data_IF_367242554952
#
_entry.id   IF_367242554952
#
_cell.length_a   1.000
_cell.length_b   1.000
_cell.length_c   1.000
_cell.angle_alpha   90.00
_cell.angle_beta   90.00
_cell.angle_gamma   90.00
#
_symmetry.space_group_name_H-M   'P 1'
#
loop_
_entity.id
_entity.type
_entity.pdbx_description
1 polymer ?
#
# COMPACT_ATOMS: atom_id res chain seq x y z
N UNK A 1 -23.46 18.22 6.59
CA UNK A 1 -22.93 18.58 5.03
C UNK A 1 -21.90 20.04 5.68
N UNK A 2 -20.62 19.94 5.25
CA UNK A 2 -19.87 21.02 5.92
C UNK A 2 -20.00 22.19 5.01
N UNK A 3 -19.92 23.13 5.50
CA UNK A 3 -20.44 24.28 4.04
C UNK A 3 -18.84 24.96 4.48
N UNK A 4 -18.31 25.73 2.84
CA UNK A 4 -17.06 25.84 2.80
C UNK A 4 -17.06 27.73 3.20
N UNK A 5 -15.99 28.10 3.83
CA UNK A 5 -15.97 28.98 4.63
C UNK A 5 -15.07 29.79 3.55
N UNK A 6 -14.98 29.69 2.05
CA UNK A 6 -14.60 31.05 1.35
C UNK A 6 -15.23 30.10 0.01
N UNK A 7 -15.39 30.60 -1.00
CA UNK A 7 -15.57 30.10 -2.63
C UNK A 7 -15.50 31.11 -3.33
N UNK A 8 -14.77 31.01 -3.99
CA UNK A 8 -13.94 31.49 -5.34
C UNK A 8 -14.84 31.01 -6.74
N UNK A 9 -15.16 31.87 -7.03
CA UNK A 9 -16.03 31.70 -8.67
C UNK A 9 -16.06 32.70 -9.58
N UNK A 10 -16.18 32.72 -10.59
CA UNK A 10 -16.14 33.15 -11.70
C UNK A 10 -17.23 34.93 -11.83
N UNK A 11 -16.80 35.63 -12.05
CA UNK A 11 -17.90 36.68 -12.36
C UNK A 11 -19.48 36.21 -13.01
N UNK A 12 -20.52 36.00 -12.26
CA UNK A 12 -21.57 35.68 -12.96
C UNK A 12 -22.33 34.33 -12.69
N UNK A 13 -21.39 33.17 -12.15
CA UNK A 13 -21.63 32.21 -11.89
C UNK A 13 -23.11 31.95 -10.82
N UNK A 14 -24.22 31.80 -11.16
CA UNK A 14 -25.57 31.94 -9.86
C UNK A 14 -25.55 30.72 -9.28
N UNK A 15 -24.91 29.39 -9.55
CA UNK A 15 -25.22 28.03 -9.06
C UNK A 15 -23.62 27.58 -8.34
N UNK A 16 -22.91 27.85 -7.17
CA UNK A 16 -21.60 27.41 -6.91
C UNK A 16 -21.71 26.23 -5.77
N UNK A 17 -22.23 25.50 -6.34
CA UNK A 17 -22.12 24.21 -5.29
C UNK A 17 -20.31 23.92 -4.78
N UNK A 18 -20.15 23.49 -3.92
CA UNK A 18 -18.71 23.18 -3.87
C UNK A 18 -18.90 22.01 -4.79
N UNK A 19 -17.34 22.45 -5.47
CA UNK A 19 -16.43 21.02 -5.57
C UNK A 19 -15.71 20.69 -4.69
N UNK A 20 -16.70 20.20 -3.98
CA UNK A 20 -16.12 18.63 -3.27
C UNK A 20 -16.15 17.38 -3.78
N UNK A 21 -15.31 17.73 -4.79
CA UNK A 21 -14.53 16.18 -5.30
C UNK A 21 -15.12 15.01 -4.38
N UNK A 22 -15.62 14.20 -4.59
CA UNK A 22 -16.27 13.20 -3.97
C UNK A 22 -15.24 12.00 -3.64
N UNK A 23 -13.93 12.89 -3.74
CA UNK A 23 -12.56 12.24 -3.07
C UNK A 23 -12.18 12.33 -1.76
N UNK A 24 -12.52 12.57 -1.12
CA UNK A 24 -12.51 13.22 0.64
C UNK A 24 -13.03 11.77 0.85
N UNK A 25 -11.98 10.95 0.95
CA UNK A 25 -12.17 9.72 1.85
C UNK A 25 -11.88 7.89 0.87
N UNK A 26 -11.43 8.28 -0.19
CA UNK A 26 -10.31 7.13 -0.70
C UNK A 26 -8.94 7.06 0.30
N UNK A 27 -9.06 6.29 0.41
CA UNK A 27 -7.98 5.34 1.73
C UNK A 27 -6.91 5.03 0.56
N UNK A 28 -5.50 5.24 0.48
CA UNK A 28 -4.48 4.10 0.08
C UNK A 28 -4.06 3.40 0.99
N UNK A 29 -3.73 2.06 0.49
CA UNK A 29 -3.49 1.17 1.34
C UNK A 29 -1.80 1.28 1.22
N UNK A 30 -1.21 1.01 2.23
CA UNK A 30 0.44 1.01 2.30
C UNK A 30 0.66 -0.43 2.59
N UNK A 31 1.31 -0.87 2.53
CA UNK A 31 2.61 -2.30 2.21
C UNK A 31 3.94 -1.24 2.70
N UNK A 32 4.39 -1.95 3.75
CA UNK A 32 5.90 -1.68 4.30
C UNK A 32 6.57 -2.42 5.42
N UNK A 33 7.68 -2.56 5.42
CA UNK A 33 8.85 -3.83 5.93
C UNK A 33 9.32 -3.07 6.31
N UNK A 34 9.82 -2.97 7.48
CA UNK A 34 11.47 -2.32 8.32
C UNK A 34 11.52 -3.89 9.09
N UNK A 35 13.34 -3.50 9.37
CA UNK A 35 13.65 -4.42 9.88
C UNK A 35 14.07 -3.72 11.42
N UNK A 36 14.88 -4.34 12.30
CA UNK A 36 15.59 -4.09 14.16
C UNK A 36 16.29 -2.74 13.89
N UNK A 37 17.33 -2.65 13.11
CA UNK A 37 17.86 -1.89 12.01
C UNK A 37 17.66 -0.36 12.13
N UNK A 38 16.28 -0.25 12.05
CA UNK A 38 15.64 0.68 11.00
C UNK A 38 15.60 0.89 9.51
N UNK A 39 15.91 0.09 8.72
CA UNK A 39 16.39 -0.17 7.99
C UNK A 39 14.96 -0.19 7.72
N UNK A 40 14.52 0.23 6.12
CA UNK A 40 13.04 0.72 5.34
C UNK A 40 13.30 0.05 3.91
N UNK A 41 12.35 -0.84 3.50
CA UNK A 41 12.08 -1.56 2.35
C UNK A 41 11.15 -0.36 1.57
N UNK A 42 11.65 0.08 0.10
CA UNK A 42 10.30 0.58 -0.24
C UNK A 42 8.68 0.15 -0.40
N UNK A 43 7.69 1.23 -0.28
CA UNK A 43 6.31 0.79 -0.14
C UNK A 43 5.70 0.22 -1.27
N UNK A 44 5.00 -0.34 -1.37
CA UNK A 44 3.71 -0.52 -2.09
C UNK A 44 2.72 0.11 -1.72
N UNK A 45 2.26 0.76 -2.57
CA UNK A 45 1.08 2.17 -2.83
C UNK A 45 -0.26 1.42 -3.47
N UNK A 46 -1.02 0.99 -2.87
CA UNK A 46 -2.21 0.21 -3.79
C UNK A 46 -3.60 1.60 -3.61
N UNK A 47 -3.87 1.54 -4.53
CA UNK A 47 -4.76 2.46 -4.96
C UNK A 47 -6.35 1.99 -5.22
N UNK A 48 -7.49 2.52 -4.94
CA UNK A 48 -8.53 1.77 -4.91
C UNK A 48 -9.13 2.69 -6.58
N UNK A 49 -8.75 2.29 -7.60
CA UNK A 49 -8.83 2.54 -8.77
C UNK A 49 -9.58 1.83 -10.00
N UNK A 50 -10.33 1.66 -10.45
CA UNK A 50 -11.52 1.33 -11.43
C UNK A 50 -10.45 0.57 -12.55
N UNK A 51 -9.72 2.41 -12.82
CA UNK A 51 -9.51 2.58 -14.12
C UNK A 51 -7.89 3.38 -14.03
N UNK A 52 -6.81 2.37 -13.15
CA UNK A 52 -5.84 2.78 -13.47
C UNK A 52 -4.88 3.08 -14.81
N UNK A 53 -4.38 4.43 -14.69
CA UNK A 53 -3.44 5.04 -15.95
C UNK A 53 -2.45 5.45 -15.52
N UNK A 54 -1.28 4.97 -16.40
CA UNK A 54 0.41 5.16 -15.95
C UNK A 54 0.74 6.70 -15.59
N UNK A 55 -0.21 7.73 -16.17
CA UNK A 55 0.27 9.23 -15.50
C UNK A 55 -0.22 9.53 -14.26
N UNK A 56 -1.24 8.94 -13.84
CA UNK A 56 -1.32 9.12 -12.08
C UNK A 56 -0.19 8.73 -11.46
N UNK A 57 1.25 8.38 -11.71
CA UNK A 57 2.22 8.08 -11.05
C UNK A 57 3.62 9.19 -11.01
N UNK A 58 3.08 10.19 -11.15
CA UNK A 58 4.01 10.87 -11.15
C UNK A 58 5.01 11.57 -9.89
N UNK A 59 4.55 11.17 -8.60
CA UNK A 59 5.04 11.76 -7.37
C UNK A 59 5.26 10.56 -6.54
N UNK A 60 5.19 9.04 -6.47
CA UNK A 60 5.28 8.76 -5.10
C UNK A 60 6.82 8.35 -4.56
N UNK A 61 6.93 7.74 -2.69
CA UNK A 61 8.35 7.85 -2.61
C UNK A 61 9.29 7.24 -3.73
N UNK A 62 10.56 7.94 -3.53
CA UNK A 62 11.59 7.18 -4.23
C UNK A 62 11.75 5.75 -4.06
N UNK A 63 11.97 4.88 -5.10
CA UNK A 63 11.92 3.39 -5.45
C UNK A 63 10.38 2.38 -4.87
N UNK A 64 9.37 3.46 -4.69
CA UNK A 64 8.55 2.51 -4.65
C UNK A 64 7.52 1.71 -5.65
N UNK A 65 7.11 0.67 -5.11
CA UNK A 65 5.72 0.45 -6.03
C UNK A 65 4.78 0.08 -6.12
N UNK A 66 3.82 0.13 -7.08
CA UNK A 66 2.21 0.86 -7.24
C UNK A 66 1.52 -0.55 -7.63
N UNK A 67 -0.03 -0.57 -7.27
CA UNK A 67 -1.04 -1.06 -7.65
C UNK A 67 -2.03 -0.47 -7.16
N UNK A 68 -3.20 -0.83 -8.21
CA UNK A 68 -4.49 -0.96 -8.19
C UNK A 68 -5.52 -1.75 -8.35
N UNK A 69 -6.43 -1.90 -7.41
CA UNK A 69 -7.60 -2.63 -7.92
C UNK A 69 -8.81 -1.83 -7.49
N UNK A 70 -9.93 -2.33 -7.78
CA UNK A 70 -11.67 -1.69 -7.43
C UNK A 70 -11.77 -1.59 -5.77
N UNK A 71 -10.70 -2.21 -4.81
CA UNK A 71 -11.59 -2.50 -3.66
C UNK A 71 -10.08 -1.23 -2.95
N UNK A 72 -8.76 -1.12 -3.61
CA UNK A 72 -7.78 -0.51 -2.73
C UNK A 72 -7.50 -1.67 -1.30
N UNK A 73 -7.87 -2.78 -1.26
CA UNK A 73 -7.16 -3.46 -0.97
C UNK A 73 -6.15 -4.20 -1.15
N UNK A 74 -5.29 -4.97 -0.26
CA UNK A 74 -4.03 -6.01 -0.66
C UNK A 74 -5.12 -7.48 -1.19
N UNK A 75 -4.50 -7.64 -2.15
CA UNK A 75 -4.74 -8.98 -2.83
C UNK A 75 -3.65 -9.68 -3.23
N UNK A 76 -3.73 -11.37 -3.44
CA UNK A 76 -2.76 -12.14 -3.50
C UNK A 76 -1.91 -11.30 -4.76
N UNK A 77 -1.94 -11.69 -5.96
CA UNK A 77 -1.15 -10.45 -7.15
C UNK A 77 -0.56 -9.05 -6.32
N UNK A 78 -1.22 -8.49 -5.86
CA UNK A 78 -0.32 -7.33 -5.22
C UNK A 78 0.80 -7.70 -4.11
N UNK A 79 0.52 -8.99 -3.81
CA UNK A 79 1.19 -8.83 -2.04
C UNK A 79 2.26 -9.79 -2.73
N UNK A 80 2.41 -10.81 -3.75
CA UNK A 80 3.58 -11.56 -4.83
C UNK A 80 4.22 -10.28 -5.11
N UNK A 81 3.44 -9.57 -6.14
CA UNK A 81 4.57 -8.14 -6.28
C UNK A 81 5.24 -7.19 -5.67
N UNK A 82 4.80 -7.27 -4.39
CA UNK A 82 5.27 -6.48 -3.32
C UNK A 82 6.33 -7.84 -2.43
N UNK A 83 6.59 -9.30 -2.63
CA UNK A 83 7.35 -9.78 -2.03
C UNK A 83 8.79 -9.98 -3.33
N UNK A 84 8.15 -9.62 -4.59
CA UNK A 84 9.05 -9.83 -5.32
C UNK A 84 9.80 -8.62 -5.42
N UNK A 85 9.54 -7.58 -5.38
CA UNK A 85 10.12 -6.44 -4.90
C UNK A 85 11.18 -6.07 -3.54
N UNK A 86 10.36 -6.98 -2.33
CA UNK A 86 11.24 -6.97 -1.04
C UNK A 86 12.40 -8.02 -1.38
N UNK A 87 12.34 -9.13 -1.87
CA UNK A 87 13.51 -10.13 -2.75
C UNK A 87 14.40 -9.09 -3.01
N UNK A 88 14.12 -8.23 -4.38
CA UNK A 88 15.51 -7.48 -5.33
C UNK A 88 16.01 -6.69 -4.03
N UNK A 89 15.24 -6.29 -3.31
CA UNK A 89 15.91 -4.69 -2.16
C UNK A 89 16.48 -5.55 -1.02
N UNK A 90 15.65 -6.54 -0.66
CA UNK A 90 16.87 -6.86 0.35
C UNK A 90 17.57 -7.91 0.68
N UNK A 91 17.95 -8.49 -1.33
CA UNK A 91 18.80 -9.77 -1.61
C UNK A 91 18.67 -11.01 -0.38
N UNK A 92 17.47 -11.06 -0.04
CA UNK A 92 17.76 -12.61 0.85
C UNK A 92 17.35 -14.03 -0.20
N UNK A 93 18.70 -15.21 0.27
CA UNK A 93 18.22 -16.12 -0.35
C UNK A 93 18.24 -17.14 0.85
N UNK A 94 18.48 -18.19 0.28
CA UNK A 94 18.39 -19.98 1.11
C UNK A 94 19.80 -19.71 2.52
N UNK A 95 20.95 -18.85 1.90
CA UNK A 95 22.35 -18.54 2.21
C UNK A 95 22.11 -17.68 3.11
N UNK A 96 21.05 -16.32 2.57
CA UNK A 96 20.98 -14.94 3.74
C UNK A 96 19.37 -15.21 3.89
N UNK A 97 19.07 -15.79 4.71
CA UNK A 97 17.74 -15.90 5.52
C UNK A 97 17.18 -14.97 6.26
N UNK A 98 15.98 -14.40 5.64
CA UNK A 98 14.68 -13.33 6.53
C UNK A 98 14.08 -13.83 7.31
N UNK A 99 13.83 -13.56 8.36
CA UNK A 99 12.51 -13.39 9.21
C UNK A 99 11.76 -12.97 8.80
N UNK A 100 10.64 -13.22 8.19
CA UNK A 100 8.89 -12.19 7.92
C UNK A 100 8.30 -12.63 8.86
N UNK A 101 7.97 -11.92 9.52
CA UNK A 101 6.93 -11.69 10.43
C UNK A 101 5.12 -10.95 9.79
N UNK A 102 4.28 -11.94 10.00
CA UNK A 102 3.36 -11.31 9.01
C UNK A 102 1.61 -11.17 10.06
N UNK A 103 0.75 -10.81 10.27
CA UNK A 103 -0.86 -10.85 10.55
C UNK A 103 -1.36 -11.63 9.47
N UNK A 104 -1.63 -12.90 10.19
CA UNK A 104 -3.09 -13.72 9.68
C UNK A 104 -2.73 -13.83 8.15
N UNK A 105 -1.69 -14.03 7.17
CA UNK A 105 -2.40 -14.41 5.65
C UNK A 105 -2.06 -15.25 4.91
N UNK A 106 -3.06 -15.66 4.10
CA UNK A 106 -2.58 -16.80 3.98
C UNK A 106 -1.64 -17.24 2.30
N UNK A 107 -1.67 -16.50 1.83
CA UNK A 107 -0.59 -16.77 0.62
C UNK A 107 0.94 -17.08 1.08
N UNK A 108 1.56 -17.81 1.45
CA UNK A 108 2.71 -18.29 2.09
C UNK A 108 3.96 -18.80 1.02
N UNK A 109 3.34 -19.74 0.40
CA UNK A 109 4.03 -20.89 -0.20
C UNK A 109 5.16 -20.13 -0.97
N UNK A 110 4.94 -18.96 -1.24
CA UNK A 110 6.30 -18.25 -2.54
C UNK A 110 7.07 -17.71 -1.67
N UNK A 111 6.94 -17.34 -0.53
CA UNK A 111 8.06 -16.46 0.13
C UNK A 111 8.88 -17.69 0.94
N UNK A 112 8.37 -18.89 1.36
CA UNK A 112 8.98 -19.74 2.05
C UNK A 112 10.02 -20.98 1.08
N UNK A 113 9.47 -21.14 -0.55
CA UNK A 113 10.54 -21.68 -1.10
C UNK A 113 11.87 -20.53 -1.80
N UNK A 114 11.85 -18.98 -1.10
CA UNK A 114 13.22 -18.16 -1.44
C UNK A 114 13.74 -18.19 -0.31
N UNK A 115 13.96 -18.72 0.96
CA UNK A 115 14.52 -18.49 2.06
C UNK A 115 13.62 -17.56 2.98
N UNK A 116 12.56 -17.31 2.74
CA UNK A 116 12.02 -16.32 3.84
C UNK A 116 11.75 -17.40 5.41
N UNK A 117 12.07 -17.22 6.11
CA UNK A 117 11.48 -17.90 7.38
C UNK A 117 10.19 -17.16 8.04
N UNK A 118 8.81 -17.62 7.95
CA UNK A 118 7.74 -16.94 8.20
C UNK A 118 7.43 -17.33 9.42
N UNK A 119 7.09 -16.15 10.39
CA UNK A 119 6.41 -16.05 11.60
C UNK A 119 4.89 -15.73 11.27
N UNK A 120 3.74 -16.08 11.68
CA UNK A 120 2.54 -15.47 11.31
C UNK A 120 2.01 -15.58 12.74
N UNK A 121 1.79 -13.51 13.36
CA UNK A 121 1.36 -13.65 14.45
C UNK A 121 -0.40 -14.05 14.81
N UNK A 122 -0.69 -14.83 15.82
CA UNK A 122 -2.52 -14.90 16.03
C UNK A 122 -3.18 -14.01 15.76
N UNK A 123 -4.14 -14.58 15.21
CA UNK A 123 -5.54 -12.85 15.27
C UNK A 123 -5.44 -12.47 16.27
N UNK A 124 -6.16 -10.85 16.10
CA UNK A 124 -6.54 -9.92 17.07
C UNK A 124 -5.10 -9.66 18.48
N UNK A 125 -4.12 -10.00 17.75
CA UNK A 125 -2.85 -9.59 18.99
C UNK A 125 -2.14 -8.39 18.91
N UNK A 126 -3.26 -7.21 18.34
CA UNK A 126 -2.34 -5.66 17.86
C UNK A 126 -1.90 -5.01 19.22
N UNK A 127 -2.49 -5.72 20.47
CA UNK A 127 -1.85 -4.78 21.68
C UNK A 127 -0.81 -5.62 22.69
N UNK A 128 -0.98 -7.30 22.37
CA UNK A 128 0.09 -8.02 23.42
C UNK A 128 0.44 -8.87 22.78
N UNK A 129 1.34 -9.05 22.17
CA UNK A 129 2.69 -10.35 21.82
C UNK A 129 3.04 -11.58 23.08
#
# INVERSE_FOLDING_TARGET
MQQPENIIAAQRMKQVGPLTSSKRGQLVTVVYAVNAAGSVVPPLLTFPWENYRDYFIKSGPAGCVEGANSSGWINEDLFVTYLKHFTAYTRYSNEKKVLLILDNHKTIDLAKKNGVILFTIPPRTSHKL
#
